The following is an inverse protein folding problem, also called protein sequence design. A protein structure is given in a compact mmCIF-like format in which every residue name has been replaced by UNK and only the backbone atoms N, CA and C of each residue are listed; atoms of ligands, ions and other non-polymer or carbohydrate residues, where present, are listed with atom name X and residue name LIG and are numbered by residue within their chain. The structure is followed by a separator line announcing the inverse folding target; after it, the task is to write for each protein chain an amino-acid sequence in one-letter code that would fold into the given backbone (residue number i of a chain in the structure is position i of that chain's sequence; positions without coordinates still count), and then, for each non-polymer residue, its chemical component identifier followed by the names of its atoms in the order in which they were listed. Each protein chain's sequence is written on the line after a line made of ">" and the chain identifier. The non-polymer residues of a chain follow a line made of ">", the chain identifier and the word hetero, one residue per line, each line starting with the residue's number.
data_IF_122417230407
#
_entry.id   IF_122417230407
#
_cell.length_a   1.000
_cell.length_b   1.000
_cell.length_c   1.000
_cell.angle_alpha   90.00
_cell.angle_beta   90.00
_cell.angle_gamma   90.00
#
_symmetry.space_group_name_H-M   'P 1'
#
loop_
_entity.id
_entity.type
_entity.pdbx_description
1 polymer ?
#
# COMPACT_ATOMS: atom_id res chain seq x y z
N UNK A 1 22.15 30.06 22.41
CA UNK A 1 22.45 28.46 21.93
C UNK A 1 22.21 28.59 20.47
N UNK A 2 23.25 27.45 20.25
CA UNK A 2 23.55 27.47 18.83
C UNK A 2 23.57 26.04 18.05
N UNK A 3 22.74 26.21 16.95
CA UNK A 3 22.66 24.51 16.36
C UNK A 3 23.02 24.80 15.20
N UNK A 4 23.80 23.76 14.25
CA UNK A 4 24.24 23.57 12.98
C UNK A 4 23.07 22.44 12.20
N UNK A 5 22.84 22.97 11.19
CA UNK A 5 22.24 21.57 10.19
C UNK A 5 22.65 20.56 9.28
N UNK A 6 22.87 19.38 9.22
CA UNK A 6 23.47 19.00 7.97
C UNK A 6 22.33 17.93 7.83
N UNK A 7 22.49 17.73 6.66
CA UNK A 7 21.63 16.39 5.52
C UNK A 7 21.88 14.89 6.14
N UNK A 8 21.35 14.55 5.97
CA UNK A 8 20.89 12.47 6.73
C UNK A 8 19.55 11.96 6.35
N UNK A 9 19.98 10.47 6.18
CA UNK A 9 19.11 9.19 5.92
C UNK A 9 18.45 8.87 7.22
N UNK A 10 17.10 8.98 7.10
CA UNK A 10 16.38 8.20 7.94
C UNK A 10 16.48 6.75 8.41
N UNK A 11 17.56 6.44 7.69
CA UNK A 11 18.52 5.35 7.67
C UNK A 11 19.57 5.46 9.13
N UNK A 12 19.82 6.78 8.93
CA UNK A 12 20.75 6.97 9.96
C UNK A 12 19.81 7.58 11.36
N UNK A 13 19.07 8.47 11.07
CA UNK A 13 18.43 8.27 12.56
C UNK A 13 17.07 9.16 11.93
N UNK A 14 15.83 8.86 12.52
CA UNK A 14 14.49 8.58 12.65
C UNK A 14 14.06 10.34 12.51
N UNK A 15 14.59 11.20 13.07
CA UNK A 15 14.65 12.32 12.86
C UNK A 15 14.92 12.93 10.95
N UNK A 16 15.26 12.23 10.37
CA UNK A 16 15.32 12.78 9.14
C UNK A 16 14.81 11.53 8.29
N UNK A 17 13.74 11.00 8.70
CA UNK A 17 12.88 10.40 7.91
C UNK A 17 11.74 11.52 7.30
N UNK A 18 11.50 11.34 6.04
CA UNK A 18 10.61 12.81 5.72
C UNK A 18 9.30 12.62 5.32
N UNK A 19 8.66 11.54 6.07
CA UNK A 19 7.11 11.25 5.83
C UNK A 19 7.03 10.41 7.41
N UNK A 20 5.47 10.73 7.97
CA UNK A 20 6.10 10.27 9.11
C UNK A 20 4.71 8.77 8.88
N UNK A 21 3.90 8.68 7.23
CA UNK A 21 3.60 7.41 6.94
C UNK A 21 4.06 6.89 5.63
N UNK A 22 4.33 5.91 5.76
CA UNK A 22 4.43 5.23 4.02
C UNK A 22 4.04 3.89 4.20
N UNK A 23 3.01 3.68 3.50
CA UNK A 23 2.39 2.03 3.71
C UNK A 23 1.42 2.06 2.43
N UNK A 24 1.50 0.84 2.21
CA UNK A 24 0.52 0.32 0.94
C UNK A 24 -0.79 -0.88 1.23
N UNK A 25 -1.46 -0.82 0.70
CA UNK A 25 -2.25 -2.21 0.59
C UNK A 25 -2.64 -2.36 -0.77
N UNK A 26 -3.20 -3.82 -1.35
CA UNK A 26 -3.49 -4.26 -2.47
C UNK A 26 -4.85 -3.27 -2.87
N UNK A 27 -4.83 -3.38 -3.75
CA UNK A 27 -6.39 -2.79 -4.38
C UNK A 27 -7.67 -3.98 -3.98
N UNK A 28 -8.93 -3.36 -3.04
CA UNK A 28 -9.36 -4.63 -3.28
C UNK A 28 -10.44 -4.99 -4.26
N UNK A 29 -10.68 -6.18 -3.82
CA UNK A 29 -11.60 -6.51 -5.14
C UNK A 29 -12.64 -7.54 -4.09
N UNK A 30 -14.14 -7.18 -4.22
CA UNK A 30 -15.23 -7.53 -3.65
C UNK A 30 -16.22 -7.74 -4.21
N UNK A 31 -16.52 -8.95 -4.11
CA UNK A 31 -17.75 -9.61 -4.82
C UNK A 31 -18.71 -10.23 -3.92
N UNK A 32 -19.78 -9.58 -4.07
CA UNK A 32 -21.12 -10.26 -3.65
C UNK A 32 -22.22 -11.25 -4.29
N UNK A 33 -22.36 -12.75 -4.01
CA UNK A 33 -23.02 -13.69 -4.41
C UNK A 33 -24.46 -13.55 -4.48
N UNK A 34 -25.34 -12.63 -5.27
CA UNK A 34 -26.47 -12.21 -5.16
C UNK A 34 -27.33 -13.38 -4.75
N UNK A 35 -27.09 -14.78 -5.56
CA UNK A 35 -27.96 -16.26 -4.46
C UNK A 35 -27.92 -16.48 -3.18
N UNK A 36 -26.82 -15.91 -2.79
CA UNK A 36 -26.88 -16.25 -1.58
C UNK A 36 -26.81 -15.32 -0.46
N UNK A 37 -26.89 -14.12 -0.98
CA UNK A 37 -27.10 -12.79 -0.14
C UNK A 37 -29.21 -12.92 0.11
N UNK A 38 -28.60 -12.92 1.77
CA UNK A 38 -30.53 -13.06 2.04
C UNK A 38 -30.47 -11.04 2.72
N UNK A 39 -29.86 -10.61 2.25
CA UNK A 39 -30.02 -9.20 2.35
C UNK A 39 -30.25 -8.82 3.84
N UNK A 40 -29.88 -9.30 4.78
CA UNK A 40 -29.73 -8.95 6.03
C UNK A 40 -28.63 -7.77 6.90
N UNK A 41 -27.92 -6.86 6.26
CA UNK A 41 -27.47 -5.76 6.09
C UNK A 41 -26.03 -5.87 7.02
N UNK A 42 -25.95 -6.73 8.00
CA UNK A 42 -24.83 -7.34 8.86
C UNK A 42 -23.61 -6.55 8.35
N UNK A 43 -23.33 -6.72 7.06
CA UNK A 43 -22.23 -6.45 6.65
C UNK A 43 -22.01 -4.41 6.61
N UNK A 44 -22.54 -4.37 6.40
CA UNK A 44 -23.14 -2.56 6.18
C UNK A 44 -22.57 -2.11 7.59
N UNK A 45 -23.46 -2.87 8.37
CA UNK A 45 -23.11 -2.44 9.92
C UNK A 45 -21.86 -2.86 11.06
N UNK A 46 -21.16 -3.82 10.22
CA UNK A 46 -19.89 -4.58 10.81
C UNK A 46 -18.65 -3.44 10.02
N UNK A 47 -18.62 -3.09 8.98
CA UNK A 47 -18.05 -2.20 8.08
C UNK A 47 -17.43 -0.72 8.65
N UNK A 48 -16.31 -1.19 9.76
CA UNK A 48 -15.88 0.25 9.97
C UNK A 48 -15.56 1.83 9.17
N UNK A 49 -15.46 1.06 7.93
CA UNK A 49 -14.92 1.98 6.61
C UNK A 49 -16.38 2.10 5.42
N UNK A 50 -17.36 1.28 5.83
CA UNK A 50 -18.57 1.84 5.53
C UNK A 50 -18.70 1.64 4.04
N UNK A 51 -17.72 0.30 3.87
CA UNK A 51 -17.68 -0.02 2.12
C UNK A 51 -18.79 0.00 1.48
N UNK A 52 -19.80 -0.70 1.99
CA UNK A 52 -21.35 -1.36 2.04
C UNK A 52 -22.54 -0.39 1.97
N UNK A 53 -23.21 -0.19 1.30
CA UNK A 53 -24.04 0.59 1.09
C UNK A 53 -25.86 -0.34 0.90
N UNK A 54 -26.74 -0.02 1.78
CA UNK A 54 -28.19 -0.91 1.50
C UNK A 54 -29.17 0.08 0.46
N UNK A 55 -29.33 -0.93 -0.80
CA UNK A 55 -30.37 -0.04 -1.77
C UNK A 55 -31.77 -0.77 -1.82
N UNK A 56 -32.19 -0.47 -2.65
CA UNK A 56 -33.46 -1.01 -3.18
C UNK A 56 -33.29 -2.48 -3.87
N UNK A 57 -32.03 -2.94 -4.33
CA UNK A 57 -31.65 -3.92 -5.15
C UNK A 57 -31.13 -4.78 -4.16
N UNK A 58 -30.43 -4.04 -3.12
CA UNK A 58 -30.26 -5.15 -2.04
C UNK A 58 -28.47 -4.50 -1.73
N UNK A 59 -27.63 -5.35 -1.20
CA UNK A 59 -26.64 -4.54 -0.46
C UNK A 59 -25.51 -4.29 -1.74
N UNK A 60 -25.36 -3.34 -2.08
CA UNK A 60 -23.93 -2.82 -2.48
C UNK A 60 -22.69 -2.37 -2.15
N UNK A 61 -21.47 -2.12 -3.15
CA UNK A 61 -20.53 -1.73 -2.71
C UNK A 61 -20.15 -0.32 -2.95
N UNK A 62 -20.13 0.49 -2.48
CA UNK A 62 -20.17 1.88 -2.52
C UNK A 62 -18.81 2.77 -3.21
N UNK A 63 -18.07 2.45 -2.46
CA UNK A 63 -16.55 2.62 -2.39
C UNK A 63 -15.30 1.29 -1.96
N UNK A 64 -14.78 0.78 -2.75
CA UNK A 64 -13.61 -0.17 -2.68
C UNK A 64 -12.52 0.08 -2.42
N UNK A 65 -12.04 1.41 -2.47
CA UNK A 65 -10.54 1.74 -2.13
C UNK A 65 -10.26 2.07 -0.95
N UNK A 66 -11.71 2.48 0.04
CA UNK A 66 -11.40 2.38 1.63
C UNK A 66 -11.79 1.60 2.40
N UNK A 67 -11.78 -0.04 1.75
CA UNK A 67 -11.82 -1.32 2.16
C UNK A 67 -10.57 -0.96 3.12
N UNK A 68 -10.36 -1.69 4.04
CA UNK A 68 -8.73 -1.87 4.95
C UNK A 68 -8.23 -3.40 4.95
N UNK A 69 -9.00 -4.36 4.30
CA UNK A 69 -9.16 -6.11 3.94
C UNK A 69 -9.40 -6.65 5.44
N UNK A 70 -10.01 -6.04 6.42
CA UNK A 70 -9.78 -6.47 7.67
C UNK A 70 -10.77 -8.21 7.78
N UNK A 71 -11.40 -8.36 6.72
CA UNK A 71 -12.42 -9.54 6.62
C UNK A 71 -13.61 -9.34 7.56
N UNK A 72 -13.85 -8.49 8.09
CA UNK A 72 -15.05 -8.41 9.44
C UNK A 72 -16.68 -9.32 8.77
N UNK A 73 -16.86 -8.51 7.05
CA UNK A 73 -18.00 -8.47 6.28
C UNK A 73 -18.08 -9.88 5.78
N UNK A 74 -16.57 -10.55 5.92
CA UNK A 74 -16.78 -12.13 5.35
C UNK A 74 -17.39 -13.24 6.28
N UNK A 75 -16.86 -12.48 7.74
CA UNK A 75 -17.05 -13.68 9.14
C UNK A 75 -18.47 -13.24 9.62
N UNK A 76 -18.89 -12.09 9.36
CA UNK A 76 -20.44 -11.59 9.84
C UNK A 76 -21.49 -12.09 9.03
N UNK A 77 -20.88 -12.79 7.81
CA UNK A 77 -22.05 -13.03 6.57
C UNK A 77 -22.63 -14.92 6.67
N UNK A 78 -23.66 -15.09 7.64
CA UNK A 78 -24.60 -15.99 7.41
C UNK A 78 -24.40 -16.83 6.30
N UNK A 79 -24.83 -16.67 5.25
CA UNK A 79 -24.75 -17.37 4.21
C UNK A 79 -23.27 -17.17 3.20
N UNK A 80 -22.51 -16.66 3.94
CA UNK A 80 -20.69 -16.82 3.18
C UNK A 80 -20.95 -16.10 1.68
N UNK A 81 -21.88 -15.21 1.42
CA UNK A 81 -22.65 -14.54 0.60
C UNK A 81 -20.87 -13.68 0.00
N UNK A 82 -20.40 -12.97 0.78
CA UNK A 82 -19.12 -11.60 0.27
C UNK A 82 -17.70 -12.76 0.39
N UNK A 83 -17.35 -12.08 -0.89
CA UNK A 83 -15.79 -12.83 -0.77
C UNK A 83 -14.73 -11.39 -1.14
N UNK A 84 -13.58 -11.19 -0.29
CA UNK A 84 -12.79 -9.74 -0.96
C UNK A 84 -11.43 -10.37 -0.68
N UNK A 85 -10.75 -9.90 -1.44
CA UNK A 85 -9.61 -10.20 -1.99
C UNK A 85 -8.51 -9.32 -2.48
N UNK A 86 -7.40 -9.11 -2.29
CA UNK A 86 -6.40 -7.83 -2.50
C UNK A 86 -5.75 -8.46 -4.25
N UNK A 87 -5.94 -7.34 -5.11
CA UNK A 87 -5.39 -7.99 -6.41
C UNK A 87 -3.63 -7.23 -6.36
N UNK A 88 -3.06 -8.76 -6.68
CA UNK A 88 -1.42 -8.69 -6.22
C UNK A 88 -0.87 -7.69 -7.04
N UNK A 89 -1.77 -7.21 -8.76
CA UNK A 89 -0.79 -6.01 -9.47
C UNK A 89 -1.25 -4.42 -9.25
N UNK A 90 -2.00 -4.39 -8.02
CA UNK A 90 -2.52 -3.33 -7.98
C UNK A 90 -2.37 -2.61 -6.29
N UNK A 91 -1.55 -0.99 -6.10
CA UNK A 91 -1.40 -1.00 -4.99
C UNK A 91 -2.45 0.24 -4.77
N UNK A 92 -2.85 0.41 -3.64
CA UNK A 92 -2.86 1.99 -3.01
C UNK A 92 -1.99 2.26 -1.56
N UNK A 93 -0.98 3.35 -2.10
CA UNK A 93 -0.26 4.10 -2.02
C UNK A 93 -0.83 4.77 -0.38
N UNK A 94 -0.06 5.78 0.37
CA UNK A 94 -0.56 6.21 1.34
C UNK A 94 0.88 6.55 2.03
N UNK A 95 0.92 7.60 1.79
CA UNK A 95 2.24 9.14 1.73
C UNK A 95 1.63 10.03 2.69
N UNK A 96 2.46 10.48 3.92
CA UNK A 96 2.18 11.61 4.40
C UNK A 96 3.58 12.45 5.04
N UNK A 97 3.50 13.61 4.78
CA UNK A 97 4.70 14.41 4.82
C UNK A 97 4.46 15.05 6.56
N UNK A 98 5.68 15.08 7.01
CA UNK A 98 6.20 15.97 8.37
C UNK A 98 6.41 17.24 7.63
N UNK A 99 6.16 17.94 6.32
CA UNK A 99 6.21 19.52 5.95
C UNK A 99 7.68 19.41 5.55
N UNK A 100 8.94 18.66 5.97
CA UNK A 100 9.90 19.00 5.14
C UNK A 100 10.01 18.63 3.60
N UNK A 101 9.36 17.80 3.34
CA UNK A 101 9.21 17.70 1.66
C UNK A 101 7.79 17.59 1.38
N UNK A 102 7.54 17.66 0.27
CA UNK A 102 6.29 17.52 -0.46
C UNK A 102 5.91 16.19 -0.25
N UNK A 103 5.10 15.48 -0.32
CA UNK A 103 4.81 13.78 -0.26
C UNK A 103 5.16 13.21 -1.88
N UNK A 104 4.71 14.22 -2.70
CA UNK A 104 4.74 13.68 -4.30
C UNK A 104 6.86 13.26 -4.17
N UNK A 105 6.92 14.49 -4.33
CA UNK A 105 8.56 14.91 -4.05
C UNK A 105 9.90 13.39 -3.18
N UNK A 106 8.66 12.96 -2.29
CA UNK A 106 9.27 11.91 -1.11
C UNK A 106 9.17 10.76 -1.85
N UNK A 107 8.32 10.04 -2.41
CA UNK A 107 8.06 9.17 -3.14
C UNK A 107 8.54 8.91 -4.11
N UNK A 108 8.85 10.10 -5.68
CA UNK A 108 10.05 10.25 -6.75
C UNK A 108 11.18 10.14 -6.29
N UNK A 109 11.35 11.06 -5.07
CA UNK A 109 13.07 10.79 -4.93
C UNK A 109 13.40 9.65 -4.28
N UNK A 110 12.38 8.44 -3.70
CA UNK A 110 12.78 7.03 -3.10
C UNK A 110 12.74 6.24 -4.64
N UNK A 111 12.07 6.16 -5.87
CA UNK A 111 12.17 6.04 -7.29
C UNK A 111 13.50 5.89 -7.48
N UNK A 112 13.97 7.61 -7.53
CA UNK A 112 15.22 7.70 -7.89
C UNK A 112 16.38 7.40 -7.54
N UNK A 113 16.61 7.09 -5.91
CA UNK A 113 17.63 6.27 -5.17
C UNK A 113 17.39 4.95 -5.62
N UNK A 114 16.15 4.19 -5.86
CA UNK A 114 16.31 2.77 -6.25
C UNK A 114 16.98 2.48 -7.79
N UNK A 115 17.06 3.40 -8.59
CA UNK A 115 17.37 3.37 -10.13
C UNK A 115 18.87 3.64 -9.81
N UNK A 116 19.15 4.40 -8.89
CA UNK A 116 20.24 4.80 -8.73
C UNK A 116 21.46 3.12 -8.20
N UNK A 117 20.75 2.86 -6.87
CA UNK A 117 21.26 1.83 -6.51
C UNK A 117 21.50 0.44 -7.36
N UNK A 118 20.72 0.26 -8.65
CA UNK A 118 20.48 -0.46 -9.48
C UNK A 118 21.39 -0.42 -10.34
N UNK A 119 21.52 1.00 -10.64
CA UNK A 119 22.49 1.13 -11.89
C UNK A 119 24.06 0.77 -11.21
N UNK A 120 24.19 1.20 -9.77
CA UNK A 120 25.06 1.01 -9.33
C UNK A 120 25.93 -0.29 -9.02
N UNK A 121 24.69 -1.16 -8.56
CA UNK A 121 24.91 -2.82 -8.39
C UNK A 121 25.34 -3.35 -9.74
N UNK A 122 24.40 -3.05 -10.85
CA UNK A 122 24.71 -3.10 -12.46
C UNK A 122 26.32 -3.46 -12.64
N UNK A 123 26.95 -1.77 -12.69
CA UNK A 123 27.87 -1.70 -12.48
C UNK A 123 29.36 -2.26 -11.81
N UNK A 124 29.12 -2.86 -10.46
CA UNK A 124 29.78 -3.84 -10.06
C UNK A 124 29.72 -4.74 -10.71
N UNK A 125 28.54 -5.25 -10.82
CA UNK A 125 28.51 -6.86 -10.93
C UNK A 125 29.24 -7.07 -12.68
N UNK A 126 29.26 -5.91 -13.48
CA UNK A 126 30.07 -6.08 -14.93
C UNK A 126 31.40 -5.97 -14.37
N UNK A 127 31.85 -5.56 -13.72
CA UNK A 127 33.01 -5.42 -13.44
C UNK A 127 33.69 -6.97 -12.34
N UNK A 128 33.44 -7.24 -11.73
CA UNK A 128 32.97 -8.57 -11.18
C UNK A 128 33.26 -9.77 -12.08
N UNK A 129 32.41 -10.17 -13.02
CA UNK A 129 32.01 -10.57 -13.83
C UNK A 129 32.90 -11.20 -15.27
N UNK A 130 33.11 -9.83 -15.45
CA UNK A 130 34.09 -9.63 -16.66
C UNK A 130 35.79 -9.41 -16.25
N UNK A 131 35.90 -9.34 -14.97
CA UNK A 131 37.38 -9.92 -14.33
C UNK A 131 37.78 -11.20 -14.13
N UNK A 132 36.67 -12.09 -13.64
CA UNK A 132 36.70 -13.01 -13.89
C UNK A 132 37.10 -13.96 -15.34
N UNK A 133 37.41 -13.29 -16.25
CA UNK A 133 37.64 -14.27 -17.50
C UNK A 133 39.08 -13.77 -17.96
N UNK A 134 39.80 -13.13 -17.01
CA UNK A 134 41.50 -12.33 -17.27
C UNK A 134 41.88 -13.07 -16.47
N UNK A 135 41.82 -14.35 -16.05
CA UNK A 135 42.32 -15.04 -14.81
C UNK A 135 42.64 -16.57 -15.05
N UNK A 136 42.59 -17.36 -16.74
CA UNK A 136 43.13 -18.13 -17.39
C UNK A 136 44.08 -18.49 -18.11
#
# INVERSE_FOLDING_TARGET
>A
MEAYAHYGLGKQHAKWQPVSVAAFKYLPVISIDREKCILCGQCVEECPRKVFEMKEEGVSVSNPYVCSLCMSCVKICPTAAIKVRGREDAFIFKIEGIGVLPPRDAFILSILVLKYKVRNFKRILERVVVGQETAS
#
